data_IF_165381978577
#
_entry.id   IF_165381978577
#
_cell.length_a   1.000
_cell.length_b   1.000
_cell.length_c   1.000
_cell.angle_alpha   90.00
_cell.angle_beta   90.00
_cell.angle_gamma   90.00
#
_symmetry.space_group_name_H-M   'P 1'
#
loop_
_entity.id
_entity.type
_entity.pdbx_description
1 polymer ?
#
# COMPACT_ATOMS: atom_id res chain seq x y z
N UNK A 1 -2.44 2.61 2.56
CA UNK A 1 -1.64 1.71 3.53
C UNK A 1 -0.26 2.08 2.58
N UNK A 2 0.60 1.28 2.86
CA UNK A 2 1.62 1.02 2.02
C UNK A 2 2.80 2.47 2.43
N UNK A 3 2.96 3.00 3.84
CA UNK A 3 2.86 3.91 4.77
C UNK A 3 3.65 3.87 6.03
N UNK A 4 3.86 2.48 6.79
CA UNK A 4 4.60 2.45 7.99
C UNK A 4 5.92 1.48 7.17
N UNK A 5 6.18 1.46 6.18
CA UNK A 5 7.56 0.67 5.24
C UNK A 5 8.05 1.69 4.20
N UNK A 6 9.42 1.29 3.75
CA UNK A 6 9.44 2.02 2.74
C UNK A 6 11.09 2.87 2.83
N UNK A 7 10.89 3.52 4.11
CA UNK A 7 11.93 4.19 4.47
C UNK A 7 13.03 3.65 5.38
N UNK A 8 13.63 4.01 5.47
CA UNK A 8 15.49 3.62 6.74
C UNK A 8 14.99 3.40 7.91
N UNK A 9 14.35 4.35 8.22
CA UNK A 9 13.91 4.70 9.68
C UNK A 9 12.67 3.62 10.37
N UNK A 10 11.54 3.59 9.07
CA UNK A 10 11.01 2.33 9.36
C UNK A 10 11.09 0.92 9.66
N UNK A 11 11.79 -0.21 9.26
CA UNK A 11 12.10 -1.21 9.82
C UNK A 11 12.87 -1.12 11.25
N UNK A 12 13.55 0.14 11.22
CA UNK A 12 14.43 0.70 12.73
C UNK A 12 13.28 0.72 13.88
N UNK A 13 12.69 1.83 13.48
CA UNK A 13 11.46 1.98 14.48
C UNK A 13 10.24 1.09 14.65
N UNK A 14 10.07 0.17 13.83
CA UNK A 14 8.96 -0.73 13.68
C UNK A 14 7.56 -0.19 13.42
N UNK A 15 7.85 0.68 12.24
CA UNK A 15 6.68 1.68 11.68
C UNK A 15 6.45 2.80 12.78
N UNK A 16 6.62 2.79 13.70
CA UNK A 16 5.94 3.62 14.97
C UNK A 16 6.31 5.73 14.18
N UNK A 17 7.67 5.98 13.50
CA UNK A 17 7.92 6.76 12.94
C UNK A 17 7.43 7.10 11.90
N UNK A 18 6.30 6.38 11.06
CA UNK A 18 5.52 7.00 10.13
C UNK A 18 4.00 6.95 10.83
N UNK A 19 3.62 6.04 11.64
CA UNK A 19 2.53 6.22 12.59
C UNK A 19 2.60 7.81 13.21
N UNK A 20 3.17 8.12 14.27
CA UNK A 20 3.17 9.64 14.28
C UNK A 20 3.29 10.57 13.45
N UNK A 21 4.14 9.96 12.43
CA UNK A 21 4.19 11.57 11.20
C UNK A 21 2.27 11.30 10.83
N UNK A 22 1.72 10.11 10.34
CA UNK A 22 0.65 10.05 9.82
C UNK A 22 -0.76 10.86 11.01
N UNK A 23 -0.58 10.74 12.27
CA UNK A 23 -1.09 11.39 13.60
C UNK A 23 -0.77 12.66 12.96
N UNK A 24 0.35 13.25 13.06
CA UNK A 24 0.48 14.85 12.99
C UNK A 24 -0.03 15.48 11.15
N UNK A 25 -0.02 14.55 10.87
CA UNK A 25 -0.66 14.46 8.73
C UNK A 25 -1.98 14.72 9.14
N UNK A 26 -2.68 14.49 10.17
CA UNK A 26 -4.01 14.09 10.47
C UNK A 26 -4.95 13.15 9.28
N UNK A 27 -4.01 11.89 9.36
CA UNK A 27 -4.46 11.07 8.55
C UNK A 27 -5.63 10.55 9.58
N UNK A 28 -7.43 10.70 8.95
CA UNK A 28 -8.68 10.11 9.89
C UNK A 28 -8.88 8.91 9.70
N UNK A 29 -8.30 8.25 8.30
CA UNK A 29 -8.55 6.29 7.91
C UNK A 29 -7.75 5.94 7.16
N UNK A 30 -7.66 4.98 6.83
CA UNK A 30 -6.09 3.90 6.75
C UNK A 30 -6.61 2.75 6.43
N UNK A 31 -6.04 1.75 5.09
CA UNK A 31 -6.16 0.54 5.09
C UNK A 31 -4.61 -0.06 5.13
N UNK A 32 -4.46 -1.17 4.73
CA UNK A 32 -3.16 -1.87 5.11
C UNK A 32 -2.39 -2.74 4.23
N UNK A 33 -1.09 -3.10 3.73
CA UNK A 33 -0.57 -4.12 2.73
C UNK A 33 0.85 -3.91 3.71
N UNK A 34 2.09 -3.50 3.27
CA UNK A 34 3.45 -3.51 3.80
C UNK A 34 3.08 -3.34 5.00
N UNK A 35 2.14 -2.92 5.97
CA UNK A 35 1.83 -2.69 7.40
C UNK A 35 2.34 -4.28 7.50
N UNK A 36 1.37 -4.96 7.18
CA UNK A 36 0.92 -6.54 7.29
C UNK A 36 2.72 -7.30 7.52
N UNK A 37 3.88 -6.37 7.27
CA UNK A 37 5.08 -7.24 7.41
C UNK A 37 6.04 -6.96 8.54
N UNK A 38 5.18 -6.44 9.67
CA UNK A 38 5.53 -6.36 10.79
C UNK A 38 4.88 -7.50 11.67
N UNK A 39 5.27 -8.02 12.42
CA UNK A 39 4.61 -8.96 13.41
C UNK A 39 3.17 -8.21 14.18
N UNK A 40 2.33 -9.30 14.09
CA UNK A 40 1.02 -9.29 14.50
C UNK A 40 0.71 -8.29 15.54
N UNK A 41 1.31 -8.46 16.69
CA UNK A 41 1.55 -7.55 17.63
C UNK A 41 2.12 -6.26 17.41
N UNK A 42 3.38 -5.88 16.52
CA UNK A 42 3.76 -4.48 16.11
C UNK A 42 2.39 -3.97 15.33
N UNK A 43 1.98 -4.40 14.43
CA UNK A 43 0.95 -4.00 13.72
C UNK A 43 -0.26 -3.58 14.28
N UNK A 44 -0.66 -4.47 15.33
CA UNK A 44 -1.76 -3.98 16.64
C UNK A 44 -1.27 -2.80 17.31
N UNK A 45 -0.55 -3.13 18.42
CA UNK A 45 0.04 -1.46 18.62
C UNK A 45 0.20 -0.42 18.06
N UNK A 46 0.77 -0.43 16.52
CA UNK A 46 0.57 0.60 15.75
C UNK A 46 -0.91 1.14 15.55
N UNK A 47 -1.67 0.13 15.20
CA UNK A 47 -2.96 0.55 15.28
C UNK A 47 -3.50 1.37 15.95
N UNK A 48 -3.28 0.89 17.41
CA UNK A 48 -3.55 1.38 18.80
C UNK A 48 -2.65 2.64 18.99
N UNK A 49 -1.80 3.27 18.35
CA UNK A 49 -1.13 4.47 18.71
C UNK A 49 -1.28 5.49 17.36
N UNK A 50 -1.73 4.79 16.31
CA UNK A 50 -2.79 5.52 15.28
C UNK A 50 -4.16 6.68 15.70
N UNK A 51 -4.26 7.77 15.66
CA UNK A 51 -5.04 8.41 15.73
C UNK A 51 -6.48 8.32 14.75
N UNK A 52 -5.96 8.00 14.08
CA UNK A 52 -7.07 7.81 12.87
C UNK A 52 -8.15 6.51 13.06
N UNK A 53 -8.49 5.45 11.65
CA UNK A 53 -9.01 4.44 11.58
C UNK A 53 -8.55 3.81 10.86
N UNK A 54 -7.72 2.63 11.16
CA UNK A 54 -7.71 1.25 10.69
C UNK A 54 -8.60 0.64 10.20
N UNK A 55 -9.00 0.13 9.25
CA UNK A 55 -10.48 -0.11 8.38
C UNK A 55 -9.68 -1.13 7.24
N UNK A 56 -10.07 -2.25 7.36
CA UNK A 56 -9.91 -3.44 6.42
C UNK A 56 -10.74 -4.58 6.56
N UNK A 57 -12.27 -5.13 5.39
CA UNK A 57 -13.42 -5.44 5.32
C UNK A 57 -12.86 -6.89 4.68
N UNK A 58 -11.81 -7.30 3.98
CA UNK A 58 -11.03 -8.20 3.48
C UNK A 58 -10.12 -9.37 4.16
N UNK A 59 -10.13 -8.82 5.65
CA UNK A 59 -9.04 -9.74 6.50
C UNK A 59 -9.52 -10.05 7.77
N UNK A 60 -9.75 -11.65 7.37
CA UNK A 60 -10.45 -12.48 8.48
C UNK A 60 -9.30 -13.19 9.29
N UNK A 61 -9.43 -13.47 10.63
CA UNK A 61 -8.40 -14.31 11.46
C UNK A 61 -9.41 -15.82 10.93
N UNK A 62 -8.02 -16.34 10.73
CA UNK A 62 -8.25 -18.24 10.88
C UNK A 62 -9.30 -19.27 12.19
N UNK A 63 -9.90 -19.87 11.23
CA UNK A 63 -10.85 -20.90 12.17
C UNK A 63 -9.61 -21.14 13.52
N UNK A 64 -8.63 -21.90 12.86
CA UNK A 64 -7.84 -21.94 13.99
C UNK A 64 -7.16 -21.55 15.35
N UNK A 65 -7.06 -19.99 14.53
CA UNK A 65 -6.35 -18.94 15.16
C UNK A 65 -7.60 -18.57 16.46
N UNK A 66 -8.64 -18.51 15.87
CA UNK A 66 -9.87 -18.09 16.69
C UNK A 66 -9.81 -19.00 17.53
N UNK A 67 -9.93 -20.94 17.48
CA UNK A 67 -10.02 -21.11 18.76
C UNK A 67 -8.89 -21.21 19.56
N UNK A 68 -8.08 -20.56 19.08
CA UNK A 68 -6.26 -20.47 19.67
C UNK A 68 -6.24 -19.06 20.77
N UNK A 69 -7.39 -18.67 20.52
CA UNK A 69 -7.52 -17.02 21.59
C UNK A 69 -6.96 -16.11 20.74
N UNK A 70 -6.82 -16.15 19.46
CA UNK A 70 -6.10 -15.05 18.19
C UNK A 70 -7.42 -13.90 18.56
N UNK A 71 -6.66 -12.54 18.71
CA UNK A 71 -7.49 -11.52 18.65
C UNK A 71 -8.57 -11.15 17.56
N UNK A 72 -9.77 -10.90 17.24
CA UNK A 72 -10.16 -10.93 16.43
C UNK A 72 -11.40 -9.21 16.43
N UNK A 73 -11.43 -8.18 15.37
CA UNK A 73 -12.50 -7.14 16.16
C UNK A 73 -13.82 -8.01 15.85
N UNK A 74 -14.36 -8.53 15.50
CA UNK A 74 -15.30 -9.44 15.35
C UNK A 74 -15.46 -10.80 15.56
N UNK A 75 -15.49 -11.57 16.64
CA UNK A 75 -15.23 -13.24 16.46
C UNK A 75 -16.49 -14.19 15.20
N UNK A 76 -17.63 -13.17 15.57
CA UNK A 76 -18.72 -14.01 15.03
C UNK A 76 -19.00 -13.79 13.06
N UNK A 77 -18.48 -12.52 13.15
CA UNK A 77 -18.08 -12.73 11.25
C UNK A 77 -16.54 -12.79 10.94
N UNK A 78 -15.87 -13.62 12.26
CA UNK A 78 -14.37 -13.43 11.41
C UNK A 78 -13.17 -12.19 11.16
N UNK A 79 -14.07 -11.22 11.48
CA UNK A 79 -13.40 -10.14 10.96
C UNK A 79 -12.00 -9.70 12.00
N UNK A 80 -10.60 -9.56 11.54
CA UNK A 80 -9.75 -9.01 12.30
C UNK A 80 -9.27 -7.97 12.46
N UNK A 81 -9.91 -7.10 11.71
CA UNK A 81 -10.62 -5.50 11.70
C UNK A 81 -11.39 -4.81 11.30
N UNK A 82 -11.38 -3.31 12.16
CA UNK A 82 -13.12 -2.83 11.85
C UNK A 82 -13.08 -2.93 10.01
N UNK A 83 -14.38 -3.40 9.66
CA UNK A 83 -14.22 -3.37 8.00
C UNK A 83 -14.42 -1.66 7.40
N UNK A 84 -15.53 -0.77 8.29
CA UNK A 84 -15.82 -0.09 7.76
C UNK A 84 -15.75 1.26 8.78
N UNK A 85 -16.09 2.64 8.73
CA UNK A 85 -16.15 3.27 9.21
C UNK A 85 -17.64 4.30 8.76
N UNK A 86 -18.20 5.33 9.62
CA UNK A 86 -18.88 6.08 9.01
C UNK A 86 -18.68 7.72 9.66
N UNK A 87 -18.49 8.35 8.56
CA UNK A 87 -18.54 9.81 8.62
C UNK A 87 -18.89 10.65 8.63
N UNK A 88 -19.51 11.99 9.45
CA UNK A 88 -19.91 13.40 8.90
C UNK A 88 -18.79 14.34 8.15
N UNK A 89 -19.38 14.41 7.20
CA UNK A 89 -18.36 15.10 6.00
C UNK A 89 -19.10 16.47 5.30
N UNK A 90 -19.21 17.59 6.11
CA UNK A 90 -19.84 18.47 5.27
C UNK A 90 -21.15 18.61 5.86
N UNK A 91 -21.84 18.16 6.99
CA UNK A 91 -22.98 17.66 7.41
C UNK A 91 -23.64 16.80 6.34
N UNK A 92 -23.16 15.81 5.73
CA UNK A 92 -23.52 14.92 5.18
C UNK A 92 -22.85 13.42 5.42
N UNK A 93 -23.49 12.45 5.65
CA UNK A 93 -23.27 10.77 6.16
C UNK A 93 -22.69 9.84 5.30
N UNK A 94 -21.46 9.79 5.15
CA UNK A 94 -20.19 9.03 4.31
C UNK A 94 -19.49 7.83 4.77
N UNK A 95 -19.91 6.82 4.49
CA UNK A 95 -19.67 5.51 4.80
C UNK A 95 -18.34 5.21 3.61
N UNK A 96 -17.25 4.61 4.15
CA UNK A 96 -15.71 4.20 3.82
C UNK A 96 -15.52 2.91 4.21
N UNK A 97 -15.48 2.23 3.50
CA UNK A 97 -15.04 0.41 4.16
C UNK A 97 -13.67 0.48 3.45
N UNK A 98 -13.21 -0.12 4.06
CA UNK A 98 -11.47 -0.39 4.29
C UNK A 98 -11.35 -1.81 2.93
N UNK A 99 -9.95 -1.85 2.39
CA UNK A 99 -9.94 -3.04 1.49
C UNK A 99 -8.54 -3.07 1.58
N UNK A 100 -7.95 -4.33 2.21
CA UNK A 100 -6.45 -4.29 2.49
C UNK A 100 -6.16 -5.39 1.17
N UNK A 101 -4.97 -4.77 0.58
CA UNK A 101 -4.08 -5.80 -0.11
C UNK A 101 -4.86 -7.21 -0.36
N UNK A 102 -5.43 -7.50 -1.06
CA UNK A 102 -5.67 -9.58 -0.98
C UNK A 102 -4.89 -10.45 -0.81
N UNK A 103 -3.84 -10.45 -1.50
CA UNK A 103 -2.78 -11.32 -1.97
C UNK A 103 -1.30 -11.40 -0.46
N UNK A 104 -1.39 -10.58 0.56
CA UNK A 104 -0.59 -10.28 1.08
C UNK A 104 0.01 -11.43 1.53
N UNK A 105 -0.49 -12.31 2.23
CA UNK A 105 0.18 -13.93 2.82
C UNK A 105 1.02 -15.19 1.75
N UNK A 106 0.46 -14.54 0.31
CA UNK A 106 1.27 -14.82 -0.85
C UNK A 106 2.75 -14.31 -1.81
N UNK A 107 2.59 -12.71 -1.40
CA UNK A 107 3.25 -11.95 -1.65
C UNK A 107 4.53 -11.42 -0.78
N UNK A 108 4.66 -11.73 0.78
CA UNK A 108 5.33 -11.62 1.98
C UNK A 108 5.38 -12.90 2.46
N UNK A 109 6.54 -13.01 3.39
CA UNK A 109 6.43 -14.56 4.05
C UNK A 109 5.55 -15.05 5.19
N UNK A 110 5.02 -15.73 4.70
CA UNK A 110 4.02 -16.09 5.85
C UNK A 110 4.07 -16.30 6.93
N UNK A 111 5.08 -16.07 7.77
CA UNK A 111 5.82 -16.49 9.40
C UNK A 111 5.54 -14.76 9.98
N UNK A 112 4.93 -14.02 8.80
CA UNK A 112 4.99 -12.69 9.42
C UNK A 112 2.95 -12.24 9.60
N UNK A 113 2.41 -13.47 8.98
CA UNK A 113 1.04 -13.31 8.87
C UNK A 113 0.58 -14.62 9.30
N UNK A 114 0.69 -15.13 10.12
CA UNK A 114 0.49 -16.40 10.64
C UNK A 114 -1.31 -16.63 10.59
N UNK A 115 -1.72 -16.00 11.53
CA UNK A 115 -3.25 -16.28 11.51
C UNK A 115 -4.12 -15.26 10.79
N UNK A 116 -3.89 -14.27 9.83
CA UNK A 116 -4.76 -13.52 8.77
C UNK A 116 -4.97 -14.28 7.73
N UNK A 117 -6.18 -14.45 7.00
CA UNK A 117 -6.21 -14.17 5.33
C UNK A 117 -7.07 -13.43 5.48
N UNK A 118 -6.49 -13.22 3.45
CA UNK A 118 -6.97 -12.03 2.68
C UNK A 118 -7.59 -12.23 1.48
N UNK A 119 -8.34 -11.90 0.86
CA UNK A 119 -8.81 -12.07 -0.25
C UNK A 119 -9.74 -11.20 -1.38
N UNK A 120 -10.25 -10.94 -2.19
CA UNK A 120 -11.28 -10.80 -2.83
C UNK A 120 -12.37 -11.23 -2.96
N UNK A 121 -13.70 -10.76 -2.34
CA UNK A 121 -14.69 -11.74 -1.86
C UNK A 121 -16.03 -10.48 -2.50
N UNK A 122 -16.01 -10.56 -3.61
CA UNK A 122 -16.95 -9.61 -4.01
C UNK A 122 -18.43 -9.95 -3.49
N UNK A 123 -18.48 -10.95 -3.08
CA UNK A 123 -20.37 -11.04 -2.76
C UNK A 123 -20.46 -10.84 -1.49
N UNK A 124 -19.54 -11.00 -0.59
CA UNK A 124 -19.09 -10.60 0.87
C UNK A 124 -19.40 -8.78 0.79
N UNK A 125 -18.24 -8.58 -0.10
CA UNK A 125 -18.28 -7.01 -0.03
C UNK A 125 -19.95 -6.52 -0.55
N UNK A 126 -20.14 -7.06 -1.31
CA UNK A 126 -21.72 -6.68 -1.87
C UNK A 126 -22.79 -6.45 -0.93
N UNK A 127 -22.47 -7.81 0.09
CA UNK A 127 -23.61 -7.83 0.96
C UNK A 127 -23.45 -6.45 2.55
N UNK A 128 -22.18 -6.68 2.32
CA UNK A 128 -21.36 -5.36 3.30
C UNK A 128 -22.26 -4.37 2.78
N UNK A 129 -22.14 -3.71 1.45
CA UNK A 129 -22.41 -2.76 0.68
C UNK A 129 -24.15 -2.18 1.18
N UNK A 130 -24.65 -3.45 0.96
CA UNK A 130 -25.93 -3.80 0.97
C UNK A 130 -26.56 -3.47 2.33
N UNK A 131 -25.89 -3.88 3.44
CA UNK A 131 -25.86 -3.78 4.94
C UNK A 131 -26.05 -2.28 4.78
N UNK A 132 -24.83 -1.57 4.76
CA UNK A 132 -24.24 -0.24 5.31
C UNK A 132 -25.28 0.63 4.49
N UNK A 133 -25.84 0.34 3.09
CA UNK A 133 -27.20 0.97 2.48
C UNK A 133 -28.11 0.79 3.21
N UNK A 134 -28.60 0.04 3.73
CA UNK A 134 -29.80 -0.24 4.50
C UNK A 134 -30.18 0.47 5.98
N UNK A 135 -28.96 -0.23 6.82
CA UNK A 135 -28.52 0.46 8.38
C UNK A 135 -27.92 1.73 8.68
N UNK A 136 -26.86 2.08 7.96
CA UNK A 136 -26.52 3.32 7.93
C UNK A 136 -26.92 4.53 7.14
N UNK A 137 -27.60 4.03 5.67
CA UNK A 137 -28.32 5.10 5.05
C UNK A 137 -27.15 6.37 4.60
N UNK A 138 -25.83 5.87 4.15
CA UNK A 138 -24.96 7.28 4.04
C UNK A 138 -25.56 7.89 2.44
N UNK A 139 -25.50 8.96 2.57
CA UNK A 139 -24.92 10.16 1.35
C UNK A 139 -24.10 9.38 0.23
N UNK A 140 -23.11 9.19 0.74
CA UNK A 140 -22.07 8.58 -0.14
C UNK A 140 -22.03 7.68 0.14
N UNK A 141 -20.86 6.69 -0.03
CA UNK A 141 -19.90 5.23 0.45
C UNK A 141 -18.90 4.94 -0.65
N UNK A 142 -17.75 5.30 0.13
CA UNK A 142 -16.42 5.08 -0.50
C UNK A 142 -15.61 3.58 -0.26
N UNK A 143 -15.09 3.12 -0.98
CA UNK A 143 -14.03 2.34 -0.69
C UNK A 143 -12.63 2.95 -0.94
N UNK A 144 -11.61 2.39 0.60
CA UNK A 144 -10.55 2.89 0.51
C UNK A 144 -9.61 1.44 0.10
N UNK A 145 -9.21 1.59 -0.72
CA UNK A 145 -8.54 0.17 -1.45
C UNK A 145 -6.78 0.04 -1.62
N UNK A 146 -6.70 -0.87 -1.14
CA UNK A 146 -5.27 -1.11 -1.71
C UNK A 146 -5.03 -2.47 -2.92
N UNK A 147 -6.45 -2.66 -3.01
CA UNK A 147 -6.45 -4.09 -3.99
C UNK A 147 -5.10 -3.67 -4.88
N UNK A 148 -5.09 -2.43 -6.10
CA UNK A 148 -4.31 -1.73 -6.95
C UNK A 148 -5.42 -1.93 -8.32
N UNK A 149 -4.67 -0.64 -9.40
CA UNK A 149 -6.11 -0.04 -10.38
C UNK A 149 -6.46 -0.70 -10.90
N UNK A 150 -6.06 -2.11 -11.64
CA UNK A 150 -7.08 -3.20 -12.36
C UNK A 150 -7.91 -3.86 -11.97
N UNK A 151 -7.21 -4.14 -10.51
CA UNK A 151 -8.26 -4.84 -9.49
C UNK A 151 -9.26 -4.24 -9.22
N UNK A 152 -9.14 -3.49 -8.92
CA UNK A 152 -10.35 -2.41 -8.30
C UNK A 152 -11.02 -1.41 -9.58
N UNK A 153 -10.69 -1.77 -10.71
CA UNK A 153 -11.74 -1.12 -12.04
C UNK A 153 -12.35 -2.72 -11.95
N UNK A 154 -12.00 -4.16 -11.71
CA UNK A 154 -12.24 -4.61 -12.04
C UNK A 154 -13.61 -5.35 -11.04
N UNK A 155 -13.35 -4.74 -9.79
CA UNK A 155 -14.55 -4.78 -8.66
C UNK A 155 -15.48 -3.89 -9.00
N UNK A 156 -15.10 -2.35 -9.29
CA UNK A 156 -16.14 -1.38 -9.46
C UNK A 156 -17.34 -1.75 -10.95
N UNK A 157 -16.64 -2.45 -11.51
CA UNK A 157 -17.54 -3.19 -12.74
C UNK A 157 -18.76 -4.40 -12.10
N UNK A 158 -18.47 -5.16 -11.23
CA UNK A 158 -18.99 -5.81 -10.63
C UNK A 158 -19.89 -5.29 -9.06
N UNK A 159 -19.48 -4.94 -8.41
CA UNK A 159 -20.04 -4.70 -7.50
C UNK A 159 -21.02 -3.36 -7.67
N UNK A 160 -22.07 -2.84 -6.49
CA UNK A 160 -22.88 -1.56 -7.09
C UNK A 160 -23.63 -1.62 -5.63
N UNK A 161 -23.77 0.12 -5.78
CA UNK A 161 -23.51 1.15 -4.50
C UNK A 161 -22.52 1.59 -3.75
N UNK A 162 -21.34 1.75 -4.65
CA UNK A 162 -20.53 2.50 -4.51
C UNK A 162 -19.97 3.56 -5.56
N UNK A 163 -20.03 4.90 -4.50
CA UNK A 163 -19.85 5.73 -5.79
C UNK A 163 -18.32 6.17 -6.03
N UNK A 164 -17.47 5.90 -5.01
CA UNK A 164 -15.84 6.08 -5.50
C UNK A 164 -14.72 5.11 -4.81
N UNK A 165 -14.04 4.69 -5.05
CA UNK A 165 -13.09 3.64 -5.04
C UNK A 165 -11.93 5.02 -5.00
N UNK A 166 -10.83 4.74 -4.46
CA UNK A 166 -9.57 5.46 -3.92
C UNK A 166 -8.54 4.38 -3.82
N UNK A 167 -7.86 3.88 -4.42
CA UNK A 167 -6.97 2.89 -4.44
C UNK A 167 -5.23 3.09 -4.55
N UNK A 168 -4.87 2.01 -4.57
CA UNK A 168 -3.58 2.10 -3.95
C UNK A 168 -2.90 0.91 -4.85
N UNK A 169 -1.38 0.60 -4.28
CA UNK A 169 -0.69 -0.69 -4.31
C UNK A 169 0.02 -0.67 -5.66
N UNK A 170 -0.64 0.10 -7.12
CA UNK A 170 0.38 -0.01 -7.92
C UNK A 170 0.66 1.09 -8.54
N UNK A 171 0.65 2.04 -7.51
CA UNK A 171 1.12 3.43 -7.94
C UNK A 171 1.20 4.33 -8.54
N UNK A 172 -0.24 4.35 -9.13
CA UNK A 172 -0.68 4.92 -10.51
C UNK A 172 -0.61 6.39 -10.14
N UNK A 173 -0.19 6.93 -10.70
CA UNK A 173 -0.75 8.86 -10.50
C UNK A 173 -1.62 9.02 -11.66
N UNK A 174 -3.46 8.96 -11.47
CA UNK A 174 -3.84 9.09 -12.15
C UNK A 174 -4.80 10.27 -12.41
N UNK A 175 -4.27 10.92 -13.44
CA UNK A 175 -4.49 12.63 -13.59
C UNK A 175 -6.35 12.99 -13.68
N UNK A 176 -7.04 11.77 -13.84
CA UNK A 176 -8.79 12.61 -13.71
C UNK A 176 -9.11 10.61 -13.28
N UNK A 177 -10.27 10.43 -12.54
CA UNK A 177 -10.77 9.50 -12.02
C UNK A 177 -11.41 8.33 -13.47
N UNK A 178 -11.22 7.49 -13.59
CA UNK A 178 -12.46 6.74 -14.06
C UNK A 178 -13.47 6.49 -13.67
N UNK A 179 -14.35 6.84 -15.14
CA UNK A 179 -15.58 6.04 -14.41
C UNK A 179 -16.17 4.55 -14.91
N UNK A 180 -16.01 3.98 -13.92
CA UNK A 180 -16.25 2.67 -14.60
C UNK A 180 -17.75 2.09 -14.30
N UNK A 181 -18.65 1.67 -15.23
CA UNK A 181 -19.92 1.46 -15.33
C UNK A 181 -20.42 -0.17 -14.49
N UNK A 182 -21.11 -0.62 -13.94
CA UNK A 182 -21.61 -1.46 -13.19
C UNK A 182 -23.00 -1.83 -13.62
N UNK A 183 -23.86 -3.04 -13.15
CA UNK A 183 -24.86 -3.19 -12.80
C UNK A 183 -26.40 -2.25 -12.72
N UNK A 184 -25.71 -1.38 -11.89
CA UNK A 184 -26.71 -0.54 -10.92
C UNK A 184 -26.33 1.15 -11.59
N UNK A 185 -25.19 1.27 -12.27
CA UNK A 185 -24.50 2.75 -12.07
C UNK A 185 -23.62 2.48 -12.84
N UNK A 186 -22.62 3.62 -11.38
CA UNK A 186 -21.27 4.16 -12.23
C UNK A 186 -20.51 4.00 -10.86
N UNK A 187 -18.87 4.04 -10.80
CA UNK A 187 -18.42 4.09 -10.11
C UNK A 187 -16.66 4.72 -10.42
N UNK A 188 -16.41 5.61 -9.69
CA UNK A 188 -15.14 6.75 -9.84
C UNK A 188 -13.82 5.68 -9.20
N UNK A 189 -13.22 5.43 -9.95
CA UNK A 189 -11.86 4.62 -9.70
C UNK A 189 -10.28 5.77 -9.95
N UNK A 190 -9.99 5.82 -9.10
CA UNK A 190 -8.47 6.92 -8.70
C UNK A 190 -7.51 6.41 -7.95
N UNK A 191 -6.41 6.59 -8.65
CA UNK A 191 -4.90 6.46 -7.28
C UNK A 191 -4.25 7.73 -7.44
N UNK A 192 -3.44 8.12 -6.47
CA UNK A 192 -2.84 9.36 -5.77
C UNK A 192 -1.17 8.86 -5.89
N UNK A 193 -0.38 7.95 -7.01
CA UNK A 193 0.38 7.61 -7.55
C UNK A 193 1.41 7.03 -5.94
N UNK A 194 2.69 7.37 -5.83
CA UNK A 194 3.19 6.96 -4.53
C UNK A 194 4.43 7.81 -4.03
N UNK A 195 4.96 7.66 -3.13
CA UNK A 195 6.05 8.74 -2.29
C UNK A 195 5.50 9.74 -2.15
N UNK A 196 4.49 9.99 -1.83
CA UNK A 196 3.87 11.45 -1.47
C UNK A 196 3.89 12.29 -2.71
N UNK A 197 4.28 11.73 -3.96
CA UNK A 197 4.63 12.44 -4.96
C UNK A 197 3.35 13.89 -5.68
N UNK A 198 2.00 13.03 -5.02
CA UNK A 198 1.19 13.48 -5.59
C UNK A 198 0.05 13.77 -4.52
N UNK A 199 -1.14 14.77 -4.71
CA UNK A 199 -1.99 14.80 -3.28
C UNK A 199 -2.92 14.94 -4.60
N UNK A 200 -4.11 13.71 -4.39
CA UNK A 200 -5.55 13.46 -4.45
C UNK A 200 -6.46 13.93 -3.95
N UNK A 201 -7.45 15.26 -4.64
CA UNK A 201 -8.21 16.25 -4.31
C UNK A 201 -9.53 15.98 -4.86
N UNK A 202 -10.57 15.12 -4.12
CA UNK A 202 -11.54 14.84 -4.71
C UNK A 202 -12.77 15.57 -4.29
N UNK A 203 -13.56 17.15 -4.73
CA UNK A 203 -14.25 17.35 -4.07
C UNK A 203 -15.67 16.85 -4.58
N UNK A 204 -16.69 16.55 -3.71
CA UNK A 204 -17.88 15.25 -3.61
C UNK A 204 -18.97 16.10 -3.92
N UNK A 205 -19.97 16.58 -4.72
CA UNK A 205 -21.32 17.37 -4.49
C UNK A 205 -22.28 16.07 -3.88
N UNK A 206 -22.38 16.30 -2.75
CA UNK A 206 -23.47 15.13 -2.09
C UNK A 206 -24.81 15.55 -1.15
N UNK A 207 -25.70 14.96 -2.17
CA UNK A 207 -27.03 15.00 -2.06
C UNK A 207 -27.55 14.16 -1.02
N UNK A 208 -28.73 13.91 -0.85
CA UNK A 208 -29.56 12.94 0.27
C UNK A 208 -29.77 11.91 -0.40
N UNK A 209 -28.67 10.88 0.05
CA UNK A 209 -28.41 9.68 -0.57
C UNK A 209 -27.75 9.58 -2.21
N UNK A 210 -27.31 10.60 -2.32
CA UNK A 210 -26.63 9.79 -3.71
C UNK A 210 -25.29 11.32 -3.77
N UNK A 211 -24.54 10.92 -4.64
CA UNK A 211 -23.41 11.87 -5.46
C UNK A 211 -23.78 12.34 -6.34
N UNK A 212 -24.08 13.71 -6.51
CA UNK A 212 -24.56 14.19 -7.88
C UNK A 212 -23.56 14.84 -8.93
N UNK A 213 -22.17 15.17 -8.18
CA UNK A 213 -21.43 15.60 -9.51
C UNK A 213 -19.97 15.74 -8.59
N UNK A 214 -18.87 15.73 -9.01
CA UNK A 214 -17.84 15.43 -8.49
C UNK A 214 -16.51 16.97 -9.10
N UNK A 215 -15.22 17.04 -8.52
CA UNK A 215 -14.57 18.00 -9.12
C UNK A 215 -12.80 17.18 -8.52
N UNK A 216 -12.42 16.61 -9.41
CA UNK A 216 -10.86 16.40 -9.16
C UNK A 216 -9.72 17.06 -9.68
N UNK A 217 -8.56 17.41 -8.37
CA UNK A 217 -7.21 17.43 -8.88
C UNK A 217 -6.31 16.63 -8.45
N UNK A 218 -5.59 16.42 -9.24
CA UNK A 218 -4.13 15.64 -8.58
C UNK A 218 -3.20 16.43 -8.32
N UNK A 219 -3.05 16.61 -7.22
CA UNK A 219 -1.87 17.94 -6.91
C UNK A 219 -0.44 17.37 -6.63
N UNK A 220 0.20 17.53 -7.42
CA UNK A 220 1.76 17.88 -7.44
C UNK A 220 2.54 18.36 -6.01
N UNK A 221 3.34 17.25 -5.51
CA UNK A 221 3.79 18.04 -4.20
C UNK A 221 5.78 18.14 -4.48
N UNK A 222 5.79 19.71 -4.80
CA UNK A 222 6.53 20.14 -5.02
C UNK A 222 7.42 20.62 -4.21
N UNK A 223 8.69 20.19 -3.39
CA UNK A 223 9.15 20.60 -1.60
C UNK A 223 9.60 21.94 -1.58
N UNK A 224 10.19 21.89 -2.98
CA UNK A 224 10.70 23.40 -3.47
C UNK A 224 10.28 24.39 -3.61
N UNK A 225 8.70 24.33 -4.00
CA UNK A 225 7.89 25.34 -4.15
C UNK A 225 6.48 25.46 -3.14
N UNK A 226 6.63 25.01 -1.70
CA UNK A 226 5.91 24.53 -0.51
C UNK A 226 6.55 24.63 0.42
N UNK A 227 6.32 25.90 1.41
CA UNK A 227 6.81 25.69 2.71
C UNK A 227 6.74 24.80 3.43
N UNK A 228 7.91 24.25 3.96
CA UNK A 228 7.65 22.81 5.16
C UNK A 228 6.69 23.00 6.19
N UNK A 229 6.34 21.68 6.79
CA UNK A 229 5.40 22.46 8.37
C UNK A 229 6.65 22.40 9.47
N UNK A 230 6.75 22.90 10.13
CA UNK A 230 7.57 23.17 10.76
C UNK A 230 7.96 22.08 12.24
N UNK A 231 6.32 22.07 12.61
CA UNK A 231 6.60 20.70 13.14
C UNK A 231 6.52 18.84 13.29
N UNK A 232 6.31 19.16 11.50
CA UNK A 232 6.93 18.08 11.02
C UNK A 232 8.21 17.86 10.86
N UNK A 233 9.17 18.96 9.98
CA UNK A 233 10.48 19.23 9.64
C UNK A 233 10.80 18.54 11.19
N UNK A 234 10.38 19.37 12.35
CA UNK A 234 11.15 18.87 13.49
C UNK A 234 11.24 17.25 13.78
N UNK A 235 9.93 16.75 13.74
CA UNK A 235 10.19 15.45 14.11
C UNK A 235 10.61 14.61 13.39
N UNK A 236 10.87 14.87 12.19
CA UNK A 236 11.88 14.15 10.92
C UNK A 236 12.94 14.39 11.67
N UNK A 237 13.52 15.54 11.42
CA UNK A 237 14.91 15.26 12.21
C UNK A 237 15.19 14.86 13.79
N UNK A 238 14.31 14.54 14.54
CA UNK A 238 13.90 14.15 16.05
C UNK A 238 14.18 12.47 15.50
N UNK A 239 13.17 12.02 14.77
CA UNK A 239 13.70 11.01 14.51
C UNK A 239 14.63 9.94 13.82
N UNK A 240 15.19 10.82 12.66
CA UNK A 240 16.70 10.74 12.18
C UNK A 240 17.63 10.96 13.24
N UNK A 241 17.89 11.71 14.06
CA UNK A 241 18.84 12.18 14.80
C UNK A 241 20.10 10.89 15.20
N UNK A 242 19.29 9.77 15.49
CA UNK A 242 20.07 8.21 15.81
C UNK A 242 20.68 7.85 14.41
N UNK A 243 20.15 7.73 13.81
CA UNK A 243 20.41 7.44 12.30
C UNK A 243 21.49 7.90 11.67
N UNK A 244 21.05 9.47 11.90
CA UNK A 244 22.22 10.38 10.72
C UNK A 244 23.57 9.63 10.64
N UNK A 245 24.28 9.41 10.80
CA UNK A 245 25.87 8.99 10.52
C UNK A 245 25.59 7.64 9.30
N UNK A 246 24.57 7.07 9.84
CA UNK A 246 24.43 5.65 8.92
C UNK A 246 23.63 6.47 7.97
N UNK A 247 22.58 6.91 7.68
CA UNK A 247 22.18 7.40 6.66
C UNK A 247 22.98 8.64 5.66
N UNK A 248 23.99 8.99 6.50
CA UNK A 248 24.52 9.77 5.67
C UNK A 248 25.88 9.15 4.96
N UNK A 249 25.92 8.01 4.92
CA UNK A 249 27.06 7.74 5.06
C UNK A 249 27.20 7.36 3.15
N UNK A 250 28.30 8.01 2.61
CA UNK A 250 28.74 7.92 1.14
C UNK A 250 28.81 6.58 0.98
N UNK A 251 28.15 6.18 -0.65
CA UNK A 251 28.69 4.89 -0.78
C UNK A 251 29.43 4.99 -2.30
N UNK A 252 28.50 5.59 -2.71
CA UNK A 252 29.05 5.79 -4.54
C UNK A 252 28.81 7.36 -4.94
N UNK A 253 29.03 7.66 -6.23
CA UNK A 253 28.00 8.46 -6.86
C UNK A 253 27.68 8.18 -8.39
N UNK A 254 26.34 8.43 -8.68
CA UNK A 254 25.83 7.96 -9.71
C UNK A 254 26.17 8.13 -10.86
N UNK A 255 26.46 7.24 -11.66
CA UNK A 255 27.13 8.04 -13.19
C UNK A 255 26.14 7.73 -14.07
N UNK A 256 25.23 7.76 -14.17
CA UNK A 256 23.85 7.87 -14.94
C UNK A 256 22.52 7.50 -13.69
N UNK A 257 21.25 8.05 -14.42
CA UNK A 257 19.97 7.59 -13.83
C UNK A 257 20.13 6.52 -13.25
N UNK A 258 19.80 6.36 -12.00
CA UNK A 258 18.67 4.89 -11.14
C UNK A 258 17.85 5.16 -10.76
N UNK A 259 17.00 4.61 -11.41
CA UNK A 259 15.52 3.96 -11.03
C UNK A 259 15.42 2.53 -10.26
N UNK A 260 14.11 2.50 -9.96
CA UNK A 260 13.34 1.03 -9.43
C UNK A 260 12.18 0.66 -10.57
N UNK A 261 11.19 1.20 -10.93
CA UNK A 261 10.22 0.98 -11.32
C UNK A 261 10.69 0.49 -13.17
N UNK A 262 10.14 -0.91 -13.19
CA UNK A 262 9.70 -0.89 -14.37
C UNK A 262 9.54 -2.28 -14.67
N UNK A 263 8.56 -2.61 -15.99
CA UNK A 263 8.09 -4.11 -15.92
C UNK A 263 8.53 -5.53 -15.93
N UNK A 264 10.17 -4.93 -16.54
CA UNK A 264 11.01 -6.03 -16.94
C UNK A 264 12.84 -5.59 -15.76
N UNK A 265 12.79 -4.21 -16.07
CA UNK A 265 14.03 -3.47 -15.65
C UNK A 265 13.80 -2.67 -15.11
N UNK A 266 15.04 -2.03 -13.85
CA UNK A 266 15.19 -0.68 -13.46
C UNK A 266 17.00 -0.66 -13.23
N UNK A 267 17.19 0.38 -13.42
CA UNK A 267 18.84 0.59 -13.46
C UNK A 267 18.94 0.54 -12.01
N UNK A 268 18.56 1.12 -10.90
CA UNK A 268 19.22 0.60 -9.91
C UNK A 268 19.13 -0.97 -9.34
N UNK A 269 18.17 -1.66 -9.97
CA UNK A 269 17.77 -3.13 -9.83
C UNK A 269 18.95 -3.99 -10.30
N UNK A 270 19.45 -3.07 -11.20
CA UNK A 270 20.63 -3.91 -11.73
C UNK A 270 21.89 -3.80 -11.24
N UNK A 271 21.94 -2.57 -10.59
CA UNK A 271 23.70 -2.37 -9.53
C UNK A 271 23.59 -3.12 -8.60
N UNK A 272 22.59 -3.37 -7.97
CA UNK A 272 21.61 -4.45 -6.34
C UNK A 272 22.21 -5.84 -7.36
N UNK A 273 21.70 -6.04 -8.22
CA UNK A 273 22.01 -7.76 -8.55
C UNK A 273 23.72 -7.87 -9.06
N UNK A 274 23.92 -6.84 -9.56
CA UNK A 274 25.55 -6.91 -9.89
C UNK A 274 26.40 -7.16 -8.55
N UNK A 275 25.64 -6.62 -7.87
CA UNK A 275 26.55 -6.60 -6.42
C UNK A 275 26.13 -8.09 -5.91
N UNK A 276 24.37 -8.22 -6.05
CA UNK A 276 25.06 -9.21 -5.45
C UNK A 276 25.25 -10.90 -6.07
N UNK A 277 25.45 -10.72 -7.37
CA UNK A 277 26.56 -11.82 -7.86
C UNK A 277 28.07 -11.73 -7.60
N UNK A 278 28.62 -10.10 -7.31
CA UNK A 278 30.02 -10.25 -7.17
C UNK A 278 29.81 -10.49 -5.74
N UNK A 279 29.39 -10.41 -4.93
CA UNK A 279 29.52 -10.44 -3.48
C UNK A 279 29.29 -12.55 -2.97
N UNK A 280 27.98 -12.70 -3.93
CA UNK A 280 27.74 -13.84 -3.98
C UNK A 280 28.30 -15.01 -4.30
N UNK A 281 29.68 -14.33 -5.37
CA UNK A 281 29.80 -15.46 -6.68
C UNK A 281 28.69 -16.34 -7.14
N UNK A 282 27.66 -15.43 -7.23
CA UNK A 282 26.85 -16.41 -8.03
C UNK A 282 26.90 -16.31 -9.91
N UNK A 283 26.73 -17.16 -10.34
CA UNK A 283 26.19 -16.64 -11.84
C UNK A 283 25.15 -15.53 -12.41
N UNK A 284 23.75 -15.60 -11.80
CA UNK A 284 22.80 -14.91 -11.82
C UNK A 284 22.04 -14.40 -10.09
N UNK A 285 21.89 -13.04 -10.31
CA UNK A 285 20.88 -12.72 -9.32
C UNK A 285 19.27 -12.15 -9.48
N UNK A 286 18.92 -12.37 -8.68
CA UNK A 286 16.84 -12.46 -9.04
C UNK A 286 16.72 -10.96 -7.73
N UNK A 287 16.43 -10.19 -7.83
CA UNK A 287 15.53 -9.04 -7.12
C UNK A 287 14.11 -8.88 -7.28
N UNK A 288 13.51 -8.81 -6.26
CA UNK A 288 11.93 -8.89 -6.04
C UNK A 288 11.44 -7.29 -6.93
N UNK A 289 10.73 -7.11 -7.98
CA UNK A 289 10.42 -6.16 -8.89
C UNK A 289 9.05 -5.47 -8.09
N UNK A 290 9.72 -4.64 -6.72
CA UNK A 290 8.95 -3.96 -6.06
C UNK A 290 8.37 -2.43 -6.52
N UNK A 291 7.60 -1.99 -6.77
CA UNK A 291 7.07 -0.93 -7.08
C UNK A 291 7.70 0.58 -6.01
N UNK A 292 7.86 0.22 -4.83
CA UNK A 292 8.40 1.16 -4.12
C UNK A 292 10.15 1.38 -4.09
N UNK A 293 10.42 2.93 -3.96
CA UNK A 293 11.75 3.02 -4.76
C UNK A 293 11.67 4.72 -5.14
N UNK A 294 13.09 5.35 -4.58
CA UNK A 294 13.19 6.34 -5.51
C UNK A 294 14.02 6.36 -6.41
N UNK A 295 14.48 7.57 -7.45
CA UNK A 295 15.34 7.94 -8.57
C UNK A 295 16.52 8.87 -7.84
N UNK A 296 17.77 8.34 -8.13
CA UNK A 296 18.75 9.33 -8.05
C UNK A 296 19.20 9.39 -9.27
N UNK A 297 19.81 11.00 -9.68
CA UNK A 297 20.25 11.62 -10.68
C UNK A 297 21.61 11.32 -10.86
N UNK A 298 21.88 11.57 -12.12
CA UNK A 298 23.98 11.38 -12.78
C UNK A 298 24.49 12.67 -11.82
N UNK A 299 25.42 12.33 -11.12
CA UNK A 299 25.87 13.28 -10.43
C UNK A 299 25.66 13.19 -9.00
N UNK A 300 24.48 12.33 -8.51
CA UNK A 300 24.25 12.57 -7.10
C UNK A 300 24.78 11.51 -6.25
N UNK A 301 25.04 12.00 -5.00
CA UNK A 301 25.76 11.09 -4.15
C UNK A 301 24.50 9.90 -4.05
N UNK A 302 25.06 8.18 -4.16
CA UNK A 302 24.21 7.05 -3.58
C UNK A 302 24.79 7.13 -1.95
N UNK A 303 23.66 7.48 -1.14
CA UNK A 303 24.18 7.28 0.51
C UNK A 303 23.19 5.87 0.80
N UNK A 304 23.83 5.27 2.02
CA UNK A 304 22.75 4.65 2.53
C UNK A 304 21.09 4.82 2.62
N UNK A 305 20.90 5.58 3.03
CA UNK A 305 19.40 6.24 2.70
C UNK A 305 18.63 6.02 1.30
N UNK A 306 19.57 6.32 0.46
CA UNK A 306 19.28 6.16 -1.01
C UNK A 306 19.15 4.52 -1.13
N UNK A 307 20.23 3.57 -0.88
CA UNK A 307 20.34 2.15 -0.98
C UNK A 307 19.02 1.60 0.13
N UNK A 308 18.69 2.02 1.14
CA UNK A 308 17.87 1.62 2.14
C UNK A 308 16.40 1.82 1.32
N UNK A 309 15.81 3.37 0.91
CA UNK A 309 15.14 3.32 -0.47
C UNK A 309 14.62 2.01 -0.94
N UNK A 310 15.50 1.99 -1.13
CA UNK A 310 15.19 0.44 -2.45
C UNK A 310 15.18 -0.82 -2.07
N UNK A 311 15.68 -0.79 -0.59
CA UNK A 311 15.93 -2.15 -0.07
C UNK A 311 15.48 -2.45 1.90
N UNK A 312 14.48 -1.62 2.30
CA UNK A 312 13.83 -1.25 3.00
C UNK A 312 12.64 -2.38 3.50
N UNK A 313 13.05 -3.78 3.37
CA UNK A 313 11.88 -4.73 4.13
C UNK A 313 12.38 -5.29 5.32
N UNK A 314 11.30 -5.62 6.37
CA UNK A 314 11.72 -6.61 7.46
C UNK A 314 12.36 -7.62 7.19
N UNK A 315 12.46 -8.38 5.92
CA UNK A 315 12.92 -9.49 6.06
C UNK A 315 13.82 -9.39 5.15
N UNK A 316 15.18 -8.48 4.97
CA UNK A 316 16.02 -8.27 4.33
C UNK A 316 17.44 -9.50 4.42
N UNK A 317 16.98 -10.61 4.05
CA UNK A 317 17.82 -11.95 4.35
C UNK A 317 18.40 -12.04 2.79
N UNK A 318 19.20 -12.27 2.36
CA UNK A 318 20.02 -12.41 1.20
C UNK A 318 20.11 -13.82 0.74
N UNK A 319 19.97 -14.89 0.54
CA UNK A 319 20.20 -16.16 -0.45
C UNK A 319 20.99 -16.41 -1.50
N UNK A 320 22.00 -17.46 -1.09
CA UNK A 320 22.44 -18.37 -2.57
C UNK A 320 22.35 -19.44 -2.32
N UNK A 321 22.03 -20.11 -3.81
CA UNK A 321 21.71 -21.66 -3.95
C UNK A 321 22.08 -22.12 -5.54
N UNK A 322 22.54 -22.98 -5.47
CA UNK A 322 22.17 -23.99 -6.91
C UNK A 322 20.54 -23.64 -7.58
N UNK A 323 20.79 -23.59 -8.62
CA UNK A 323 18.84 -24.12 -9.82
C UNK A 323 19.29 -24.32 -10.84
N UNK A 324 19.08 -25.37 -11.47
CA UNK A 324 18.76 -25.79 -12.52
C UNK A 324 18.33 -24.93 -13.34
N UNK A 325 18.66 -24.70 -14.91
CA UNK A 325 17.84 -23.65 -15.85
C UNK A 325 16.55 -23.93 -15.91
N UNK A 326 16.19 -24.83 -15.96
CA UNK A 326 14.38 -25.53 -15.62
C UNK A 326 13.90 -24.47 -14.66
N UNK A 327 14.26 -24.72 -13.64
CA UNK A 327 14.04 -24.21 -12.38
C UNK A 327 13.71 -22.42 -12.31
N UNK A 328 14.62 -22.22 -12.86
CA UNK A 328 14.71 -20.76 -13.42
C UNK A 328 14.16 -19.84 -14.55
N UNK A 329 13.94 -20.86 -15.21
CA UNK A 329 12.71 -20.54 -16.68
C UNK A 329 11.22 -20.96 -15.82
N UNK A 330 10.93 -21.70 -15.16
CA UNK A 330 9.82 -22.18 -14.52
C UNK A 330 9.38 -21.13 -13.60
N UNK A 331 10.45 -20.32 -12.89
CA UNK A 331 10.47 -19.02 -12.21
C UNK A 331 9.58 -17.70 -13.47
N UNK A 332 10.74 -17.40 -14.06
CA UNK A 332 10.05 -16.44 -15.11
C UNK A 332 9.27 -16.92 -15.74
N UNK A 333 8.71 -17.84 -16.22
CA UNK A 333 7.52 -17.81 -16.60
C UNK A 333 6.21 -17.89 -15.93
N UNK A 334 6.37 -18.33 -14.55
CA UNK A 334 5.23 -18.26 -13.49
C UNK A 334 4.89 -16.86 -12.77
N UNK A 335 5.86 -15.51 -12.69
CA UNK A 335 5.96 -14.67 -12.88
C UNK A 335 5.04 -13.77 -13.99
N UNK A 336 5.77 -13.93 -15.33
CA UNK A 336 5.22 -14.12 -16.26
C UNK A 336 3.94 -14.04 -16.86
N UNK A 337 3.25 -15.22 -16.14
CA UNK A 337 1.88 -15.72 -16.22
C UNK A 337 1.06 -15.07 -15.50
N UNK A 338 1.51 -14.52 -14.18
CA UNK A 338 0.71 -13.75 -13.37
C UNK A 338 0.87 -11.82 -13.52
N UNK A 339 2.16 -11.66 -14.28
CA UNK A 339 1.87 -10.24 -14.17
C UNK A 339 0.97 -9.68 -15.74
N UNK A 340 1.04 -10.87 -17.02
CA UNK A 340 0.78 -10.37 -18.21
C UNK A 340 -0.85 -11.28 -18.45
N UNK A 341 -1.42 -11.51 -17.09
CA UNK A 341 -2.63 -11.95 -16.85
C UNK A 341 -3.98 -11.18 -17.18
N UNK A 342 -4.59 -11.76 -18.05
CA UNK A 342 -5.69 -10.94 -18.82
C UNK A 342 -7.27 -10.65 -17.76
N UNK A 343 -7.33 -11.46 -16.98
CA UNK A 343 -7.89 -11.15 -15.68
C UNK A 343 -7.40 -10.65 -14.77
N UNK A 344 -7.69 -9.58 -14.16
CA UNK A 344 -6.49 -8.67 -12.74
C UNK A 344 -7.16 -9.40 -12.01
N UNK A 345 -7.62 -10.20 -11.56
CA UNK A 345 -8.01 -10.79 -10.18
C UNK A 345 -6.90 -11.84 -9.95
N UNK A 346 -6.57 -12.35 -10.72
CA UNK A 346 -5.42 -13.20 -11.16
C UNK A 346 -3.80 -12.81 -11.18
N UNK A 347 -3.90 -11.32 -11.35
CA UNK A 347 -2.66 -10.47 -11.58
C UNK A 347 -1.78 -10.58 -10.05
#
# INVERSE_FOLDING_TARGET
>A
GDTWQGSATAPWTRGQDMVEACNMLGVDVMTGHWEFTYRDEEVLQNIERFNGEFIAQNVRVSEEALFDGAAAYDEESGHAFKPYTVRELGGRRVAIIGQAFPYTPIANPSRFIPDWSFGIRDDEMQDLIDEIRASERPDALIVLSHNGMDVDIKMASRITGVDVILGGHTHDGVPEPLLIGNPAGKTLVTNAGSNGKFLAVLDLDIGEGKVNDYRYRLLPVFSDLLPADMEMQAYIELVRAPYRKKLDEPLAVAESLLYRRGNFNGTFDQVLCDALVAVGGAELALSPGFRWGTSVLPGDNVTMERLMDQTAVTYPETYVRDMSGAEIKLILESVADNLFHTDPYYQ
#
